data_IF_878946596371
#
_entry.id   IF_878946596371
#
_cell.length_a   1.000
_cell.length_b   1.000
_cell.length_c   1.000
_cell.angle_alpha   90.00
_cell.angle_beta   90.00
_cell.angle_gamma   90.00
#
_symmetry.space_group_name_H-M   'P 1'
#
loop_
_entity.id
_entity.type
_entity.pdbx_description
1 polymer ?
#
# COMPACT_ATOMS: atom_id res chain seq x y z
N UNK A 1 -8.99 -21.81 -11.85
CA UNK A 1 -7.56 -21.25 -10.92
C UNK A 1 -8.47 -20.04 -9.59
N UNK A 2 -8.37 -21.01 -8.38
CA UNK A 2 -9.36 -19.97 -7.25
C UNK A 2 -8.26 -19.01 -6.96
N UNK A 3 -8.93 -17.75 -6.92
CA UNK A 3 -8.39 -16.07 -6.50
C UNK A 3 -7.78 -16.41 -4.79
N UNK A 4 -6.73 -15.95 -4.58
CA UNK A 4 -6.41 -15.74 -3.18
C UNK A 4 -7.91 -15.04 -2.45
N UNK A 5 -8.82 -15.53 -1.69
CA UNK A 5 -9.56 -14.80 -0.53
C UNK A 5 -8.63 -13.87 0.12
N UNK A 6 -8.82 -12.57 -0.06
CA UNK A 6 -8.04 -11.41 0.65
C UNK A 6 -9.58 -10.74 1.56
N UNK A 7 -9.72 -11.12 2.89
CA UNK A 7 -10.81 -10.88 3.60
C UNK A 7 -9.85 -9.71 4.71
N UNK A 8 -9.81 -8.30 4.38
CA UNK A 8 -9.11 -7.52 5.58
C UNK A 8 -9.80 -6.68 6.29
N UNK A 9 -9.68 -6.91 7.15
CA UNK A 9 -10.24 -6.53 8.72
C UNK A 9 -9.68 -5.09 8.73
N UNK A 10 -8.86 -4.67 8.45
CA UNK A 10 -7.91 -3.27 9.06
C UNK A 10 -7.42 -3.14 7.76
N UNK A 11 -7.17 -1.86 7.16
CA UNK A 11 -6.49 -0.74 6.56
C UNK A 11 -4.98 -0.66 6.72
N UNK A 12 -4.76 -1.05 7.53
CA UNK A 12 -3.21 -0.76 7.69
C UNK A 12 -2.07 -1.51 7.47
N UNK A 13 -1.58 -1.38 5.96
CA UNK A 13 -0.25 -2.28 5.36
C UNK A 13 0.54 -1.75 6.75
N UNK A 14 0.88 -2.44 7.65
CA UNK A 14 2.34 -2.07 8.47
C UNK A 14 3.40 -3.04 7.57
N UNK A 15 4.26 -1.99 7.13
CA UNK A 15 5.39 -2.28 7.02
C UNK A 15 6.59 -2.81 7.82
N UNK A 16 6.53 -4.24 8.36
CA UNK A 16 7.25 -4.48 8.98
C UNK A 16 8.85 -4.20 8.71
N UNK A 17 9.68 -2.89 9.22
CA UNK A 17 10.88 -2.32 9.39
C UNK A 17 11.03 -2.82 11.13
N UNK A 18 11.50 -4.12 10.87
CA UNK A 18 12.28 -4.46 12.14
C UNK A 18 13.37 -3.26 12.36
N UNK A 19 13.12 -2.50 13.93
CA UNK A 19 14.24 -1.89 14.60
C UNK A 19 14.13 -0.25 14.52
N UNK A 20 13.00 0.37 13.87
CA UNK A 20 12.80 1.83 14.59
C UNK A 20 11.44 1.84 14.63
N UNK A 21 10.38 1.91 15.78
CA UNK A 21 9.12 2.44 15.79
C UNK A 21 8.67 3.43 16.96
N UNK A 22 9.90 4.05 16.89
CA UNK A 22 9.85 5.56 17.91
C UNK A 22 9.17 7.07 16.97
N UNK A 23 9.79 6.49 15.93
CA UNK A 23 10.26 7.87 15.22
C UNK A 23 9.32 7.98 13.68
N UNK A 24 9.03 6.49 13.05
CA UNK A 24 8.39 6.72 11.71
C UNK A 24 6.64 6.73 11.98
N UNK A 25 6.23 7.95 11.45
CA UNK A 25 4.62 8.17 11.60
C UNK A 25 4.13 6.70 10.76
N UNK A 26 2.78 6.18 10.95
CA UNK A 26 2.46 5.50 10.73
C UNK A 26 1.59 5.86 9.04
N UNK A 27 1.95 5.71 7.88
CA UNK A 27 1.52 5.56 6.30
C UNK A 27 0.09 5.54 6.19
N UNK A 28 -1.03 5.31 6.45
CA UNK A 28 -2.35 5.00 6.17
C UNK A 28 -2.97 4.91 5.19
N UNK A 29 -2.96 4.07 4.39
CA UNK A 29 -3.76 4.64 2.73
C UNK A 29 -5.43 5.07 3.17
N UNK A 30 -5.80 5.67 2.54
CA UNK A 30 -7.41 6.57 2.58
C UNK A 30 -8.39 5.18 2.16
N UNK A 31 -9.69 5.17 2.37
CA UNK A 31 -10.31 4.31 1.96
C UNK A 31 -11.05 4.54 0.58
N UNK A 32 -10.88 5.78 0.15
CA UNK A 32 -10.81 6.51 -1.34
C UNK A 32 -9.88 5.78 -2.01
N UNK A 33 -8.55 6.33 -1.48
CA UNK A 33 -7.18 5.42 -2.80
C UNK A 33 -7.42 4.06 -2.48
N UNK A 34 -7.78 3.33 -1.49
CA UNK A 34 -8.08 1.87 -1.61
C UNK A 34 -8.93 1.20 -2.10
N UNK A 35 -9.74 2.18 -2.60
CA UNK A 35 -11.14 1.34 -3.54
C UNK A 35 -10.79 1.71 -4.83
N UNK A 36 -10.64 0.30 -6.01
CA UNK A 36 -10.43 0.77 -7.11
C UNK A 36 -11.74 0.73 -8.09
N UNK A 37 -13.16 0.59 -7.42
CA UNK A 37 -14.70 0.71 -7.96
C UNK A 37 -15.54 -0.44 -7.68
N UNK A 38 -16.61 -0.77 -7.76
CA UNK A 38 -17.23 -2.08 -7.58
C UNK A 38 -16.96 -3.07 -8.74
N UNK A 39 -16.98 -4.45 -8.05
CA UNK A 39 -16.58 -5.30 -9.10
C UNK A 39 -17.23 -5.00 -10.08
N UNK A 40 -18.08 -5.04 -10.68
CA UNK A 40 -19.30 -5.09 -11.81
C UNK A 40 -20.36 -3.75 -12.04
N UNK A 41 -21.09 -3.03 -12.33
CA UNK A 41 -21.85 -2.09 -12.53
C UNK A 41 -23.17 -2.88 -11.44
N UNK A 42 -23.29 -1.97 -10.21
CA UNK A 42 -24.11 -2.37 -9.75
C UNK A 42 -24.24 -3.28 -8.42
N UNK A 43 -22.95 -3.99 -8.39
CA UNK A 43 -22.35 -4.41 -7.11
C UNK A 43 -22.77 -3.78 -6.06
N UNK A 44 -22.47 -4.50 -4.93
CA UNK A 44 -22.20 -3.96 -3.46
C UNK A 44 -20.86 -4.18 -3.20
N UNK A 45 -20.30 -5.05 -3.88
CA UNK A 45 -18.69 -5.55 -3.61
C UNK A 45 -17.43 -4.39 -4.04
N UNK A 46 -16.93 -3.76 -3.84
CA UNK A 46 -15.81 -3.18 -4.56
C UNK A 46 -14.19 -3.95 -4.03
N UNK A 47 -13.38 -3.74 -5.54
CA UNK A 47 -11.71 -3.98 -6.06
C UNK A 47 -10.79 -3.23 -5.10
N UNK A 48 -10.57 -3.67 -4.05
CA UNK A 48 -9.14 -3.23 -3.34
C UNK A 48 -8.32 -3.01 -4.32
N UNK A 49 -7.16 -1.62 -3.52
CA UNK A 49 -6.00 -1.71 -4.68
C UNK A 49 -4.71 -2.56 -3.76
N UNK A 50 -5.06 -3.88 -3.89
CA UNK A 50 -3.67 -4.51 -3.40
C UNK A 50 -4.22 -5.89 -4.41
N UNK A 51 -2.80 -6.32 -5.01
CA UNK A 51 -2.73 -7.45 -5.75
C UNK A 51 -1.79 -8.65 -5.09
N UNK A 52 -1.96 -10.23 -5.24
CA UNK A 52 -0.72 -10.83 -4.74
C UNK A 52 0.05 -11.34 -6.27
N UNK A 53 0.80 -11.06 -6.14
CA UNK A 53 1.64 -11.55 -7.61
C UNK A 53 2.93 -11.80 -7.33
N UNK A 54 3.81 -13.38 -7.57
CA UNK A 54 5.35 -13.09 -7.46
C UNK A 54 5.79 -12.63 -9.10
N UNK A 55 6.13 -11.14 -8.87
CA UNK A 55 6.96 -10.63 -9.57
C UNK A 55 8.66 -10.70 -9.86
N UNK A 56 9.06 -12.23 -9.28
CA UNK A 56 10.50 -12.28 -9.47
C UNK A 56 11.32 -11.05 -8.33
N UNK A 57 10.61 -10.08 -7.67
CA UNK A 57 11.38 -9.35 -6.87
C UNK A 57 11.85 -9.44 -5.17
N UNK A 58 11.55 -11.15 -5.09
CA UNK A 58 12.10 -12.04 -3.85
C UNK A 58 11.23 -12.05 -2.59
N UNK A 59 11.18 -12.41 -1.47
CA UNK A 59 10.65 -12.81 -0.35
C UNK A 59 9.76 -11.93 0.16
N UNK A 60 9.07 -11.80 0.95
CA UNK A 60 8.65 -10.28 1.31
C UNK A 60 8.53 -8.75 1.06
N UNK A 61 8.74 -8.88 -0.31
CA UNK A 61 8.98 -7.38 -1.36
C UNK A 61 7.58 -6.60 -1.60
N UNK A 62 7.34 -5.75 -1.00
CA UNK A 62 5.85 -5.15 -1.53
C UNK A 62 6.40 -4.15 -2.63
N UNK A 63 5.38 -3.77 -3.89
CA UNK A 63 5.47 -3.06 -4.68
C UNK A 63 4.45 -1.86 -4.43
N UNK A 64 4.87 -0.55 -3.82
CA UNK A 64 4.04 0.62 -3.47
C UNK A 64 3.74 1.11 -5.03
N UNK A 65 2.20 1.15 -5.17
CA UNK A 65 1.72 2.58 -6.20
C UNK A 65 1.20 3.59 -5.93
N UNK A 66 0.35 3.76 -6.82
CA UNK A 66 -0.17 5.07 -6.71
C UNK A 66 -1.45 4.76 -5.46
N UNK A 67 -1.81 3.72 -5.06
CA UNK A 67 -2.97 4.33 -4.16
C UNK A 67 -2.32 4.20 -2.78
N UNK A 68 -0.84 3.77 -2.74
CA UNK A 68 -0.01 4.41 -1.39
C UNK A 68 0.50 5.54 -1.66
N UNK A 69 0.95 6.31 -2.80
CA UNK A 69 1.83 7.51 -3.19
C UNK A 69 0.42 8.51 -3.15
N UNK A 70 -0.76 8.14 -3.11
CA UNK A 70 -1.59 9.47 -3.41
C UNK A 70 -1.81 10.31 -1.46
N UNK A 71 -1.61 9.07 -0.58
CA UNK A 71 -2.07 9.67 0.51
C UNK A 71 -0.28 10.22 1.80
N UNK A 72 1.23 10.20 0.30
CA UNK A 72 2.01 10.60 1.27
C UNK A 72 2.68 11.54 0.17
N UNK A 73 3.77 12.60 0.73
CA UNK A 73 4.53 12.75 0.11
C UNK A 73 5.98 12.34 -0.19
N UNK A 74 6.31 11.79 -1.33
CA UNK A 74 7.44 11.26 -1.54
C UNK A 74 8.81 11.80 -2.30
N UNK A 75 9.87 11.79 -1.66
CA UNK A 75 11.26 12.16 -2.61
C UNK A 75 12.31 11.08 -2.75
N UNK A 76 12.65 10.76 -3.65
CA UNK A 76 13.60 10.20 -4.04
C UNK A 76 14.68 11.03 -4.02
N UNK A 77 15.94 10.49 -2.68
CA UNK A 77 17.25 11.05 -2.75
C UNK A 77 18.53 10.25 -3.67
N UNK A 78 18.83 10.38 -4.97
CA UNK A 78 19.74 9.54 -5.40
C UNK A 78 20.86 10.05 -4.72
N UNK A 79 21.84 11.39 -4.26
CA UNK A 79 23.18 11.45 -3.64
C UNK A 79 22.66 10.41 -2.38
N UNK A 80 22.09 10.36 -1.70
CA UNK A 80 21.73 9.79 -0.42
C UNK A 80 21.17 7.96 -0.77
N UNK A 81 21.19 7.93 -1.82
CA UNK A 81 20.62 6.47 -2.24
C UNK A 81 19.08 6.53 -1.44
N UNK A 82 18.42 7.22 -0.72
CA UNK A 82 17.33 7.38 0.60
C UNK A 82 15.74 7.41 -0.67
N UNK A 83 14.98 7.39 0.07
CA UNK A 83 13.50 7.34 -0.21
C UNK A 83 13.31 8.01 1.68
N UNK A 84 12.22 9.36 1.21
CA UNK A 84 11.52 9.97 2.30
C UNK A 84 10.07 9.94 1.95
N UNK A 85 9.71 9.94 3.41
CA UNK A 85 8.12 9.76 2.85
C UNK A 85 7.36 11.17 4.05
N UNK A 86 6.67 11.81 4.09
CA UNK A 86 5.87 12.77 4.89
C UNK A 86 4.80 12.69 4.60
N UNK A 87 3.98 13.14 5.78
CA UNK A 87 2.04 13.15 5.59
C UNK A 87 1.76 13.90 4.72
N UNK A 88 0.69 14.17 3.83
CA UNK A 88 0.60 14.94 2.18
C UNK A 88 -0.92 15.45 3.51
N UNK A 89 -0.97 16.78 2.96
CA UNK A 89 -1.93 18.09 3.85
C UNK A 89 -2.59 18.21 2.53
#
# INVERSE_FOLDING_TARGET
>A
MNPPRVRLYSSTISVRTSLVRCCIPDFSITADNFNLGTETSGSSQCVGALSGQDLGLGAGVWLLGDSFMKNVYTVFDVSQNAVGFAELK
#
